data_IF_918240247602
#
_entry.id   IF_918240247602
#
_cell.length_a   1.000
_cell.length_b   1.000
_cell.length_c   1.000
_cell.angle_alpha   90.00
_cell.angle_beta   90.00
_cell.angle_gamma   90.00
#
_symmetry.space_group_name_H-M   'P 1'
#
loop_
_entity.id
_entity.type
_entity.pdbx_description
1 polymer ?
#
# COMPACT_ATOMS: atom_id res chain seq x y z
N UNK A 1 -18.02 28.36 6.82
CA UNK A 1 -19.22 27.23 5.84
C UNK A 1 -18.92 26.02 6.05
N UNK A 2 -19.20 24.76 6.73
CA UNK A 2 -18.97 23.89 6.58
C UNK A 2 -19.77 23.31 5.19
N UNK A 3 -18.72 22.83 4.53
CA UNK A 3 -19.40 21.61 3.87
C UNK A 3 -19.97 20.56 4.36
N UNK A 4 -20.98 19.80 3.72
CA UNK A 4 -21.56 18.63 4.04
C UNK A 4 -21.64 17.80 3.10
N UNK A 5 -21.22 16.04 3.68
CA UNK A 5 -21.57 15.05 2.52
C UNK A 5 -22.45 14.06 3.16
N UNK A 6 -23.03 13.82 2.84
CA UNK A 6 -24.71 13.31 3.27
C UNK A 6 -24.23 11.45 2.52
N UNK A 7 -24.18 10.05 3.73
CA UNK A 7 -23.78 9.28 3.09
C UNK A 7 -25.00 8.18 3.30
N UNK A 8 -25.85 7.08 2.75
CA UNK A 8 -26.64 6.38 3.16
C UNK A 8 -25.93 5.35 4.53
N UNK A 9 -24.63 5.08 3.49
CA UNK A 9 -24.08 4.01 4.46
C UNK A 9 -22.17 4.71 4.55
N UNK A 10 -22.12 4.93 5.95
CA UNK A 10 -20.43 6.18 6.10
C UNK A 10 -20.24 4.78 7.23
N UNK A 11 -19.06 4.55 6.76
CA UNK A 11 -18.28 3.48 7.42
C UNK A 11 -16.84 4.45 8.00
N UNK A 12 -16.33 4.67 9.51
CA UNK A 12 -15.56 5.61 9.93
C UNK A 12 -14.70 4.87 10.15
N UNK A 13 -13.84 3.69 9.70
CA UNK A 13 -13.13 3.10 9.46
C UNK A 13 -12.94 2.01 10.92
N UNK A 14 -14.14 1.99 12.18
CA UNK A 14 -14.27 1.05 12.91
C UNK A 14 -15.48 0.85 13.12
N UNK A 15 -16.47 1.29 12.34
CA UNK A 15 -18.00 1.06 12.39
C UNK A 15 -18.69 1.65 11.29
N UNK A 16 -20.02 1.00 10.95
CA UNK A 16 -21.18 1.82 9.72
C UNK A 16 -22.13 2.11 10.23
N UNK A 17 -21.83 3.69 10.38
CA UNK A 17 -23.26 4.14 10.74
C UNK A 17 -23.98 4.82 9.63
N UNK A 18 -25.45 4.19 9.70
CA UNK A 18 -26.52 4.30 8.03
C UNK A 18 -27.25 5.56 8.63
N UNK A 19 -27.27 6.10 7.09
CA UNK A 19 -28.42 7.66 6.83
C UNK A 19 -27.11 8.49 7.91
N UNK A 20 -25.78 8.93 7.58
CA UNK A 20 -25.01 9.96 8.56
C UNK A 20 -24.46 10.50 7.30
N UNK A 21 -24.34 12.24 8.00
CA UNK A 21 -23.35 13.25 7.51
C UNK A 21 -22.57 13.53 7.48
N UNK A 22 -21.00 13.89 7.17
CA UNK A 22 -19.82 14.54 7.22
C UNK A 22 -19.80 15.66 7.54
N UNK A 23 -19.75 17.07 8.19
CA UNK A 23 -19.43 18.05 7.74
C UNK A 23 -17.57 18.40 7.97
N UNK A 24 -17.40 18.96 6.91
CA UNK A 24 -15.53 19.86 6.57
C UNK A 24 -15.66 21.04 6.68
N UNK A 25 -14.45 21.76 7.87
CA UNK A 25 -14.34 22.88 7.03
C UNK A 25 -12.61 23.10 7.43
N UNK A 26 -12.41 23.94 6.35
CA UNK A 26 -10.77 24.40 6.82
C UNK A 26 -9.82 22.44 6.61
N UNK A 27 -10.76 21.83 5.79
CA UNK A 27 -10.10 20.75 5.11
C UNK A 27 -9.84 19.60 6.54
N UNK A 28 -10.68 19.77 7.27
CA UNK A 28 -11.22 18.81 9.09
C UNK A 28 -12.41 18.47 8.66
N UNK A 29 -12.64 17.33 9.09
CA UNK A 29 -13.85 16.80 9.92
C UNK A 29 -14.10 18.01 11.30
N UNK A 30 -15.40 18.20 11.27
CA UNK A 30 -15.80 19.15 12.07
C UNK A 30 -16.74 18.42 13.25
N UNK A 31 -17.85 17.62 12.10
CA UNK A 31 -18.95 16.80 13.36
C UNK A 31 -19.43 15.84 11.84
N UNK A 32 -20.06 14.70 12.45
CA UNK A 32 -20.65 13.31 12.24
C UNK A 32 -22.06 13.19 12.61
N UNK A 33 -22.82 13.20 11.60
CA UNK A 33 -24.23 13.40 12.15
C UNK A 33 -25.11 12.53 11.82
N UNK A 34 -26.26 12.37 11.89
CA UNK A 34 -27.27 11.54 11.35
C UNK A 34 -27.73 12.80 10.15
N UNK A 35 -28.57 11.78 9.15
CA UNK A 35 -28.94 13.08 8.02
C UNK A 35 -30.53 13.85 8.75
N UNK A 36 -31.16 13.13 9.38
CA UNK A 36 -32.61 13.68 9.84
C UNK A 36 -32.33 14.98 10.65
N UNK A 37 -33.28 15.56 9.57
CA UNK A 37 -33.36 17.43 10.31
C UNK A 37 -32.61 17.95 9.41
N UNK A 38 -31.70 17.61 8.92
CA UNK A 38 -30.39 18.37 7.65
C UNK A 38 -31.57 18.93 6.57
N UNK A 39 -31.24 19.87 6.06
CA UNK A 39 -32.21 20.56 4.80
C UNK A 39 -31.70 19.58 4.01
N UNK A 40 -32.88 19.07 3.04
CA UNK A 40 -32.88 18.28 1.77
C UNK A 40 -31.48 18.66 0.52
N UNK A 41 -31.10 19.66 0.83
CA UNK A 41 -29.74 20.48 -0.21
C UNK A 41 -28.94 20.79 0.65
N UNK A 42 -28.89 20.08 1.69
CA UNK A 42 -27.06 20.40 2.63
C UNK A 42 -25.82 19.77 1.93
N UNK A 43 -26.23 18.71 1.25
CA UNK A 43 -24.93 18.60 0.52
C UNK A 43 -25.54 17.24 -0.47
N UNK A 44 -24.14 17.07 -1.33
CA UNK A 44 -24.69 15.83 -2.49
C UNK A 44 -24.62 14.63 -1.24
N UNK A 45 -25.38 13.24 -1.96
CA UNK A 45 -25.69 12.61 -1.21
C UNK A 45 -24.93 11.12 -1.91
N UNK A 46 -24.54 10.49 -1.36
CA UNK A 46 -23.85 9.35 -1.77
C UNK A 46 -23.88 7.76 -1.32
N UNK A 47 -23.76 7.33 -1.87
CA UNK A 47 -24.37 5.67 -1.69
C UNK A 47 -23.50 5.08 0.09
N UNK A 48 -22.23 5.24 -0.34
CA UNK A 48 -21.20 4.91 0.48
C UNK A 48 -20.30 6.36 0.60
N UNK A 49 -19.80 6.05 2.22
CA UNK A 49 -18.50 7.44 2.21
C UNK A 49 -17.66 6.36 2.84
N UNK A 50 -16.14 6.46 3.32
CA UNK A 50 -15.82 5.58 3.93
C UNK A 50 -14.05 6.73 4.02
N UNK A 51 -13.27 6.51 5.02
CA UNK A 51 -11.39 6.71 4.46
C UNK A 51 -11.09 6.59 2.86
N UNK A 52 -10.68 7.52 2.63
CA UNK A 52 -9.58 7.45 1.45
C UNK A 52 -8.98 6.52 1.20
N UNK A 53 -8.78 5.79 0.44
CA UNK A 53 -8.16 3.96 0.08
C UNK A 53 -6.71 4.91 0.22
N UNK A 54 -5.75 3.71 0.81
CA UNK A 54 -4.12 4.19 0.51
C UNK A 54 -3.75 2.95 0.32
N UNK A 55 -2.85 3.24 -1.10
CA UNK A 55 -1.90 2.51 -1.87
C UNK A 55 -0.11 2.72 -1.24
N UNK A 56 0.31 1.57 -0.36
CA UNK A 56 1.49 1.97 -0.20
C UNK A 56 2.57 1.33 -0.60
N UNK A 57 1.88 0.51 -2.06
CA UNK A 57 2.95 0.15 -2.70
C UNK A 57 2.52 -0.18 -4.28
N UNK A 58 3.31 1.25 -4.82
CA UNK A 58 2.77 1.57 -6.40
C UNK A 58 4.38 2.08 -6.85
N UNK A 59 4.76 2.02 -8.64
CA UNK A 59 5.51 2.03 -9.18
C UNK A 59 5.62 3.15 -9.99
N UNK A 60 4.48 3.43 -10.50
CA UNK A 60 4.31 4.09 -12.04
C UNK A 60 2.68 4.23 -12.47
N UNK A 61 2.44 5.29 -12.60
CA UNK A 61 1.08 5.37 -13.57
C UNK A 61 1.20 5.92 -14.67
N UNK A 62 0.44 5.93 -15.85
CA UNK A 62 0.26 6.99 -17.00
C UNK A 62 1.57 6.89 -17.29
N UNK A 63 1.96 5.94 -18.15
CA UNK A 63 3.55 5.92 -19.30
C UNK A 63 4.84 6.20 -18.32
N UNK A 64 4.76 6.72 -17.05
CA UNK A 64 5.66 6.93 -16.05
C UNK A 64 6.01 5.86 -15.14
N UNK A 65 6.84 5.17 -15.15
CA UNK A 65 7.70 4.65 -13.90
C UNK A 65 8.68 5.37 -13.14
N UNK A 66 8.36 5.25 -12.21
CA UNK A 66 9.46 6.22 -10.80
C UNK A 66 11.12 5.84 -11.19
N UNK A 67 11.20 4.87 -11.34
CA UNK A 67 12.79 4.08 -11.19
C UNK A 67 13.21 4.36 -12.59
N UNK A 68 12.57 4.77 -13.72
CA UNK A 68 13.01 5.16 -15.05
C UNK A 68 13.01 6.63 -15.12
N UNK A 69 12.07 7.10 -14.27
CA UNK A 69 12.04 8.82 -14.51
C UNK A 69 11.93 9.07 -13.54
N UNK A 70 12.93 9.57 -12.61
CA UNK A 70 12.66 9.85 -11.35
C UNK A 70 12.62 11.55 -11.20
N UNK A 71 11.39 12.00 -11.31
CA UNK A 71 11.38 13.52 -11.48
C UNK A 71 9.61 13.66 -10.73
N UNK A 72 9.26 14.69 -10.36
CA UNK A 72 8.74 14.93 -9.63
C UNK A 72 7.37 14.74 -10.60
N UNK A 73 7.09 14.88 -11.87
CA UNK A 73 6.38 14.72 -12.83
C UNK A 73 5.51 12.95 -12.61
N UNK A 74 6.37 12.63 -12.44
CA UNK A 74 6.05 10.82 -12.50
C UNK A 74 5.19 10.61 -10.96
N UNK A 75 5.10 11.75 -10.20
CA UNK A 75 4.54 11.98 -8.59
C UNK A 75 2.99 11.81 -9.37
N UNK A 76 3.24 13.47 -10.17
CA UNK A 76 1.88 14.17 -10.24
C UNK A 76 1.15 12.74 -10.89
N UNK A 77 1.74 12.00 -12.10
CA UNK A 77 1.04 11.36 -12.75
C UNK A 77 0.56 9.98 -11.55
N UNK A 78 1.25 9.50 -10.64
CA UNK A 78 0.52 8.83 -9.60
C UNK A 78 -0.51 9.17 -8.70
N UNK A 79 -0.55 10.65 -8.16
CA UNK A 79 -1.51 11.36 -7.55
C UNK A 79 -3.02 11.08 -8.60
N UNK A 80 -2.82 11.59 -9.59
CA UNK A 80 -3.88 11.98 -10.63
C UNK A 80 -4.41 9.93 -10.71
N UNK A 81 -3.43 9.07 -10.40
CA UNK A 81 -3.66 7.27 -10.70
C UNK A 81 -4.81 7.34 -9.32
N UNK A 82 -3.95 7.69 -8.62
CA UNK A 82 -4.33 6.95 -7.17
C UNK A 82 -5.30 7.81 -6.71
N UNK A 83 -5.32 8.95 -6.94
CA UNK A 83 -6.87 10.08 -6.75
C UNK A 83 -8.12 8.90 -7.43
N UNK A 84 -8.11 8.74 -8.46
CA UNK A 84 -9.36 8.33 -9.45
C UNK A 84 -9.72 7.25 -9.16
N UNK A 85 -8.61 5.87 -8.30
CA UNK A 85 -8.55 4.99 -7.64
C UNK A 85 -9.23 5.25 -6.46
N UNK A 86 -9.43 6.33 -5.94
CA UNK A 86 -10.17 6.98 -4.48
C UNK A 86 -9.27 6.28 -3.46
N UNK A 87 -7.92 6.34 -3.71
CA UNK A 87 -6.17 6.59 -3.12
C UNK A 87 -5.84 8.07 -3.14
N UNK A 88 -6.40 9.01 -2.75
CA UNK A 88 -5.32 10.01 -2.87
C UNK A 88 -3.93 10.27 -2.04
N UNK A 89 -4.06 9.64 -1.22
CA UNK A 89 -3.02 9.06 -0.40
C UNK A 89 -2.03 8.00 -0.44
N UNK A 90 -0.63 7.91 -1.11
CA UNK A 90 0.05 6.76 -1.58
C UNK A 90 1.65 6.87 -0.99
N UNK A 91 2.37 5.68 -1.08
CA UNK A 91 3.68 5.80 -1.23
C UNK A 91 3.78 5.21 -2.47
N UNK A 92 5.43 5.96 -3.23
CA UNK A 92 5.54 5.43 -4.15
C UNK A 92 6.50 4.16 -4.01
N UNK A 93 7.11 3.71 -4.85
CA UNK A 93 8.24 2.59 -4.99
C UNK A 93 9.24 2.85 -5.80
N UNK A 94 10.32 2.10 -5.28
CA UNK A 94 10.81 2.13 -6.40
C UNK A 94 11.61 0.36 -5.91
N UNK A 95 11.65 -0.47 -7.00
CA UNK A 95 12.12 -2.10 -6.96
C UNK A 95 14.02 -1.97 -6.88
N UNK A 96 14.36 -2.83 -6.25
CA UNK A 96 15.90 -3.22 -6.73
C UNK A 96 16.58 -2.74 -7.71
N UNK A 97 17.41 -1.41 -7.71
CA UNK A 97 18.57 -0.77 -8.33
C UNK A 97 19.66 -0.31 -7.59
N UNK A 98 20.49 -0.02 -8.90
CA UNK A 98 21.76 0.90 -8.41
C UNK A 98 21.12 1.80 -7.06
N UNK A 99 22.01 2.34 -6.11
CA UNK A 99 21.86 3.06 -5.14
C UNK A 99 22.10 4.64 -5.69
N UNK A 100 22.30 4.62 -7.31
CA UNK A 100 22.48 6.06 -7.59
C UNK A 100 20.51 6.37 -8.15
N UNK A 101 19.60 5.62 -8.05
CA UNK A 101 18.71 5.54 -8.29
C UNK A 101 17.24 5.73 -7.38
N UNK A 102 17.97 5.36 -6.13
CA UNK A 102 17.42 5.20 -4.83
C UNK A 102 17.57 6.51 -4.51
N UNK A 103 18.48 7.09 -4.29
CA UNK A 103 18.81 8.93 -4.13
C UNK A 103 18.01 9.29 -5.18
N UNK A 104 18.15 9.42 -6.48
CA UNK A 104 17.05 9.82 -7.90
C UNK A 104 15.44 10.05 -7.09
N UNK A 105 15.35 8.99 -6.82
CA UNK A 105 13.67 8.88 -6.39
C UNK A 105 13.20 9.78 -5.37
N UNK A 106 14.54 9.51 -4.41
CA UNK A 106 14.56 10.09 -3.06
C UNK A 106 14.54 11.75 -3.26
N UNK A 107 15.09 12.29 -4.19
CA UNK A 107 15.58 13.17 -4.47
C UNK A 107 14.15 13.84 -5.35
N UNK A 108 13.33 13.51 -6.66
CA UNK A 108 11.96 13.41 -6.80
C UNK A 108 11.13 13.83 -6.06
N UNK A 109 10.91 12.80 -4.72
CA UNK A 109 9.91 13.14 -3.55
C UNK A 109 10.22 14.25 -3.27
N UNK A 110 11.48 14.91 -2.63
CA UNK A 110 11.67 16.05 -2.21
C UNK A 110 11.20 17.36 -3.07
N UNK A 111 11.56 17.33 -4.26
CA UNK A 111 11.23 18.10 -5.15
C UNK A 111 9.98 18.36 -5.26
N UNK A 112 8.92 17.54 -5.43
CA UNK A 112 7.80 16.83 -5.54
C UNK A 112 7.16 18.04 -4.18
N UNK A 113 7.40 17.56 -3.16
CA UNK A 113 6.65 18.49 -2.13
C UNK A 113 7.24 19.42 -2.00
N UNK A 114 8.55 19.95 -2.61
CA UNK A 114 8.85 21.38 -2.60
C UNK A 114 8.17 22.28 -3.51
N UNK A 115 7.19 21.87 -4.11
CA UNK A 115 6.33 22.08 -5.24
C UNK A 115 4.95 22.37 -4.87
N UNK A 116 5.02 21.95 -3.70
CA UNK A 116 3.54 21.44 -3.10
C UNK A 116 2.57 20.74 -3.70
N UNK A 117 3.76 19.49 -4.16
CA UNK A 117 2.52 18.35 -4.21
C UNK A 117 1.84 17.71 -3.82
N UNK A 118 0.93 16.60 -3.35
CA UNK A 118 -0.23 15.88 -2.81
C UNK A 118 0.07 14.63 -2.89
N UNK A 119 -0.15 13.95 -1.36
CA UNK A 119 -0.69 12.36 -1.47
C UNK A 119 0.06 11.43 -1.81
N UNK A 120 1.23 11.91 -2.24
CA UNK A 120 2.59 11.13 -1.63
C UNK A 120 3.09 11.16 -0.40
N UNK A 121 2.91 10.13 0.43
CA UNK A 121 3.61 9.60 2.06
C UNK A 121 5.07 10.16 2.07
N UNK A 122 5.90 8.97 0.65
CA UNK A 122 7.12 9.12 0.75
C UNK A 122 8.00 7.65 -0.16
N UNK A 123 8.70 7.50 0.25
CA UNK A 123 9.46 6.05 -0.38
C UNK A 123 9.32 4.97 0.26
N UNK A 124 9.13 3.51 -0.75
CA UNK A 124 8.72 2.50 -0.63
C UNK A 124 10.09 2.13 -1.23
N UNK A 125 11.27 1.59 -0.45
CA UNK A 125 12.25 0.88 -1.11
C UNK A 125 12.14 -0.65 -1.16
N UNK A 126 12.13 -1.61 -2.22
CA UNK A 126 11.83 -2.74 -2.22
C UNK A 126 12.79 -3.74 -2.78
N UNK A 127 13.69 -3.97 -2.09
CA UNK A 127 14.99 -4.55 -1.89
C UNK A 127 16.10 -3.38 -1.93
N UNK A 128 17.09 -3.85 -2.03
CA UNK A 128 17.86 -4.90 -2.87
C UNK A 128 18.33 -5.95 -1.92
N UNK A 129 18.06 -5.79 -0.30
CA UNK A 129 18.46 -6.31 0.70
C UNK A 129 17.06 -7.82 0.49
N UNK A 130 17.58 -8.90 -0.27
CA UNK A 130 16.45 -9.71 -1.03
C UNK A 130 17.45 -10.90 -0.85
N UNK A 131 16.25 -11.88 -0.88
CA UNK A 131 17.10 -13.90 -1.43
C UNK A 131 16.71 -13.42 -2.83
N UNK A 132 17.88 -14.25 -3.26
CA UNK A 132 18.11 -14.43 -5.05
C UNK A 132 16.67 -15.29 -5.30
N UNK A 133 16.98 -16.47 -4.85
CA UNK A 133 15.85 -17.87 -4.62
C UNK A 133 14.86 -16.96 -4.82
N UNK A 134 14.04 -15.95 -4.16
CA UNK A 134 12.98 -15.62 -4.46
C UNK A 134 12.91 -13.60 -5.02
N UNK A 135 14.00 -13.79 -6.21
CA UNK A 135 14.38 -12.50 -6.56
C UNK A 135 12.83 -11.84 -7.51
N UNK A 136 11.70 -13.05 -8.20
CA UNK A 136 10.96 -11.91 -8.60
C UNK A 136 11.36 -11.99 -10.13
N UNK A 137 10.76 -10.41 -10.58
CA UNK A 137 11.30 -9.65 -11.36
C UNK A 137 12.86 -8.64 -11.17
N UNK A 138 13.05 -9.11 -10.04
CA UNK A 138 14.33 -8.26 -9.68
C UNK A 138 15.91 -8.64 -10.53
N UNK A 139 16.46 -8.21 -10.91
CA UNK A 139 17.83 -8.06 -11.13
C UNK A 139 18.50 -8.88 -9.86
N UNK A 140 18.90 -9.80 -10.31
CA UNK A 140 19.85 -10.51 -9.68
C UNK A 140 21.04 -10.05 -9.25
N UNK A 141 21.62 -9.07 -10.37
CA UNK A 141 22.52 -9.14 -9.78
C UNK A 141 23.32 -7.85 -8.81
N UNK A 142 21.90 -7.24 -8.82
CA UNK A 142 21.85 -5.74 -7.77
C UNK A 142 21.32 -6.88 -6.31
N UNK A 143 20.74 -8.28 -6.39
CA UNK A 143 20.35 -7.97 -4.76
C UNK A 143 21.62 -8.49 -4.03
N UNK A 144 21.63 -8.36 -2.80
CA UNK A 144 22.75 -8.84 -2.05
C UNK A 144 22.21 -8.38 -0.84
N UNK A 145 22.89 -9.06 0.95
CA UNK A 145 23.05 -8.45 2.03
C UNK A 145 23.72 -7.11 2.14
N UNK A 146 23.11 -6.45 2.82
CA UNK A 146 23.52 -4.98 3.33
C UNK A 146 24.60 -5.35 4.24
N UNK A 147 25.85 -4.46 4.38
CA UNK A 147 26.47 -4.08 5.27
C UNK A 147 25.72 -3.10 6.05
N UNK A 148 26.10 -2.90 7.88
CA UNK A 148 25.63 -2.02 8.68
C UNK A 148 26.10 -0.17 8.02
N UNK A 149 27.04 -0.08 7.17
CA UNK A 149 27.02 1.34 6.73
C UNK A 149 26.15 1.34 5.08
N UNK A 150 26.09 0.38 4.54
CA UNK A 150 25.24 0.75 3.51
C UNK A 150 23.60 0.88 3.66
N UNK A 151 22.79 0.32 4.98
CA UNK A 151 22.12 0.79 5.98
C UNK A 151 22.29 2.35 6.27
N UNK A 152 22.95 2.77 7.45
CA UNK A 152 23.00 3.66 7.43
C UNK A 152 23.38 4.98 6.47
N UNK A 153 24.03 4.93 5.14
CA UNK A 153 24.34 5.60 4.11
C UNK A 153 22.48 5.42 3.50
N UNK A 154 21.88 4.92 3.40
CA UNK A 154 20.95 5.05 2.71
C UNK A 154 19.54 5.77 3.66
N UNK A 155 19.51 5.27 4.97
CA UNK A 155 18.14 5.75 5.95
C UNK A 155 19.06 7.22 6.20
N UNK A 156 20.27 7.86 6.04
CA UNK A 156 21.00 8.81 6.52
C UNK A 156 20.37 9.77 4.80
N UNK A 157 20.38 9.60 3.69
CA UNK A 157 20.51 10.32 2.70
C UNK A 157 18.62 10.26 2.75
N UNK A 158 17.86 9.05 3.08
CA UNK A 158 16.58 8.53 2.37
C UNK A 158 15.63 9.21 3.75
N UNK A 159 16.04 9.99 4.67
CA UNK A 159 15.72 11.03 6.19
C UNK A 159 14.23 11.47 5.68
N UNK A 160 13.32 11.34 6.47
CA UNK A 160 11.89 12.04 6.48
C UNK A 160 11.14 11.51 5.51
N UNK A 161 12.12 10.78 4.35
CA UNK A 161 11.47 10.62 2.69
C UNK A 161 10.98 8.83 2.87
N UNK A 162 11.93 8.19 3.05
CA UNK A 162 11.93 6.71 2.86
C UNK A 162 10.65 6.46 3.89
N UNK A 163 10.03 5.33 3.92
CA UNK A 163 8.56 5.08 4.76
C UNK A 163 8.84 3.83 5.32
N UNK A 164 8.89 2.95 4.12
CA UNK A 164 8.72 1.32 3.97
C UNK A 164 10.31 0.92 3.36
N UNK A 165 11.22 -0.18 3.89
CA UNK A 165 11.80 -0.84 3.07
C UNK A 165 11.58 -2.43 3.07
N UNK A 166 11.30 -3.00 2.19
CA UNK A 166 11.17 -4.39 1.76
C UNK A 166 12.49 -5.08 1.62
N UNK A 167 12.35 -6.34 2.67
CA UNK A 167 13.70 -7.02 3.05
C UNK A 167 13.29 -8.26 3.03
N UNK A 168 14.42 -9.50 2.78
CA UNK A 168 14.56 -10.76 3.25
C UNK A 168 15.10 -11.10 4.37
N UNK A 169 14.30 -11.34 5.77
CA UNK A 169 14.80 -10.84 7.11
C UNK A 169 15.92 -12.24 7.40
N UNK A 170 16.25 -13.20 6.73
CA UNK A 170 17.13 -14.43 6.65
C UNK A 170 18.81 -14.03 5.84
N UNK A 171 18.60 -12.44 5.27
CA UNK A 171 19.92 -12.56 4.85
C UNK A 171 20.70 -10.99 5.20
N UNK A 172 19.97 -10.50 6.77
CA UNK A 172 20.21 -9.73 7.43
C UNK A 172 21.25 -9.61 8.48
N UNK A 173 22.05 -9.38 8.89
CA UNK A 173 22.75 -9.76 10.04
C UNK A 173 21.96 -9.11 11.27
N UNK A 174 22.31 -9.86 12.22
CA UNK A 174 21.39 -9.76 13.57
C UNK A 174 21.83 -7.92 14.20
N UNK A 175 20.51 -6.91 14.35
CA UNK A 175 20.72 -5.23 14.52
C UNK A 175 20.47 -4.67 13.25
N UNK A 176 20.43 -5.24 12.37
CA UNK A 176 20.00 -4.57 11.09
C UNK A 176 18.76 -3.98 11.17
N UNK A 177 17.61 -4.96 11.32
CA UNK A 177 16.31 -4.54 11.40
C UNK A 177 16.22 -3.84 12.53
N UNK A 178 16.42 -3.56 13.30
CA UNK A 178 16.55 -2.78 14.77
C UNK A 178 16.97 -1.25 14.44
N UNK A 179 18.22 -1.61 13.45
CA UNK A 179 18.84 0.32 13.10
C UNK A 179 17.60 0.92 12.00
N UNK A 180 17.05 0.05 11.26
CA UNK A 180 15.71 0.48 10.15
C UNK A 180 14.94 1.11 10.73
N UNK A 181 14.60 0.69 11.76
CA UNK A 181 13.24 0.61 12.59
C UNK A 181 13.67 1.94 13.50
N UNK A 182 15.03 2.25 14.25
CA UNK A 182 15.00 3.42 15.07
C UNK A 182 15.30 4.54 14.15
N UNK A 183 15.19 4.78 13.03
CA UNK A 183 14.90 5.89 12.13
C UNK A 183 13.33 5.98 11.58
N UNK A 184 12.72 5.18 12.15
CA UNK A 184 11.00 5.66 11.98
C UNK A 184 10.35 4.98 10.69
N UNK A 185 11.60 4.32 10.44
CA UNK A 185 10.97 3.17 9.28
C UNK A 185 10.36 2.03 9.05
N UNK A 186 9.03 1.38 8.37
CA UNK A 186 8.37 -0.13 8.38
C UNK A 186 9.23 -0.53 7.79
N UNK A 187 9.45 -1.78 8.52
CA UNK A 187 10.39 -2.88 7.62
C UNK A 187 9.40 -4.05 7.23
N UNK A 188 9.69 -4.24 5.87
CA UNK A 188 8.65 -5.52 5.48
C UNK A 188 9.05 -6.41 5.09
N UNK A 189 8.75 -8.03 5.48
CA UNK A 189 9.74 -9.17 4.94
C UNK A 189 8.84 -9.64 3.58
N UNK A 190 9.64 -9.43 2.48
CA UNK A 190 8.87 -10.11 1.34
C UNK A 190 10.22 -10.34 0.40
N UNK A 191 10.25 -10.77 -0.39
CA UNK A 191 11.17 -11.69 -1.57
C UNK A 191 12.21 -12.09 -0.53
N UNK A 192 11.34 -13.77 0.40
CA UNK A 192 12.14 -14.21 1.45
C UNK A 192 12.34 -15.73 1.27
N UNK A 193 12.76 -16.27 1.38
CA UNK A 193 12.93 -17.72 1.14
C UNK A 193 13.21 -18.26 2.58
N UNK A 194 13.13 -17.41 3.40
CA UNK A 194 12.61 -17.78 5.29
C UNK A 194 11.79 -18.85 5.29
N UNK A 195 12.98 -19.79 6.49
CA UNK A 195 12.09 -20.82 7.27
C UNK A 195 11.10 -20.29 7.94
N UNK A 196 9.91 -21.27 8.44
CA UNK A 196 9.09 -20.54 9.04
C UNK A 196 9.73 -20.09 10.45
N UNK A 197 10.30 -20.71 10.89
CA UNK A 197 11.02 -20.34 12.42
C UNK A 197 12.06 -18.89 12.41
N UNK A 198 12.54 -19.11 11.25
CA UNK A 198 13.24 -17.53 10.63
C UNK A 198 12.62 -16.57 10.22
N UNK A 199 10.96 -16.60 9.79
CA UNK A 199 10.22 -15.50 9.24
C UNK A 199 9.36 -15.38 11.24
N UNK A 200 9.16 -16.18 11.65
CA UNK A 200 8.59 -15.89 13.02
C UNK A 200 9.40 -15.47 13.89
N UNK A 201 10.74 -15.58 13.89
CA UNK A 201 11.77 -14.91 14.92
C UNK A 201 12.10 -13.49 14.40
N UNK A 202 12.13 -13.44 13.31
CA UNK A 202 11.80 -12.03 12.79
C UNK A 202 10.88 -11.07 13.02
N UNK A 203 9.48 -11.72 13.17
CA UNK A 203 8.33 -10.91 13.22
C UNK A 203 8.58 -10.96 14.86
N UNK A 204 8.90 -11.82 15.61
CA UNK A 204 9.35 -11.48 17.31
C UNK A 204 10.13 -10.28 17.59
N UNK A 205 10.84 -9.83 16.69
CA UNK A 205 12.13 -8.77 16.67
C UNK A 205 11.54 -7.50 15.75
N UNK A 206 10.35 -7.25 15.37
CA UNK A 206 9.50 -6.17 15.05
C UNK A 206 9.01 -5.89 13.56
N UNK A 207 9.55 -6.83 12.71
CA UNK A 207 9.08 -6.91 11.66
C UNK A 207 7.53 -7.09 11.44
N UNK A 208 6.67 -6.18 11.33
CA UNK A 208 5.40 -5.97 11.75
C UNK A 208 4.19 -6.21 10.07
N UNK A 209 5.40 -6.06 9.14
CA UNK A 209 4.55 -6.45 7.82
C UNK A 209 5.45 -7.33 6.79
N UNK A 210 4.65 -7.41 6.00
CA UNK A 210 4.92 -8.66 4.98
C UNK A 210 4.24 -8.43 3.55
N UNK A 211 5.45 -8.05 2.21
CA UNK A 211 4.87 -7.58 0.90
C UNK A 211 4.45 -8.20 0.05
N UNK A 212 3.15 -8.27 -0.01
CA UNK A 212 2.37 -9.08 -1.19
C UNK A 212 2.51 -10.31 -1.11
N UNK A 213 2.12 -11.16 -0.09
CA UNK A 213 1.61 -12.70 0.64
C UNK A 213 2.14 -13.49 -0.75
N UNK A 214 2.19 -14.56 -0.44
CA UNK A 214 2.20 -15.71 -1.66
C UNK A 214 3.53 -15.40 -2.61
N UNK A 215 3.75 -14.08 -3.29
CA UNK A 215 4.66 -13.63 -4.53
C UNK A 215 5.79 -13.90 -3.67
N UNK A 216 6.87 -14.03 -4.51
CA UNK A 216 8.39 -14.45 -4.02
C UNK A 216 8.45 -14.81 -2.75
N UNK A 217 7.99 -15.42 -2.21
CA UNK A 217 7.94 -16.18 -0.82
C UNK A 217 8.29 -17.89 -0.91
N UNK A 218 8.77 -18.31 0.45
CA UNK A 218 8.78 -19.72 0.77
C UNK A 218 7.18 -19.68 1.23
N UNK A 219 6.68 -20.98 0.32
CA UNK A 219 5.27 -21.01 0.46
C UNK A 219 4.87 -21.80 1.57
N UNK A 220 3.24 -22.15 2.08
CA UNK A 220 3.66 -23.05 2.71
C UNK A 220 2.97 -24.79 2.69
N UNK A 221 4.09 -25.21 3.10
CA UNK A 221 3.78 -27.04 3.16
C UNK A 221 3.76 -27.57 4.34
N UNK A 222 3.17 -28.56 4.33
CA UNK A 222 2.91 -29.72 5.56
C UNK A 222 4.02 -29.64 6.19
N UNK A 223 5.59 -29.53 6.04
CA UNK A 223 6.37 -30.30 6.73
C UNK A 223 6.99 -28.86 6.70
N UNK A 224 6.97 -27.84 6.14
CA UNK A 224 8.15 -26.20 6.00
C UNK A 224 6.65 -25.33 5.63
N UNK A 225 6.48 -25.31 6.75
CA UNK A 225 5.57 -23.66 6.53
C UNK A 225 5.78 -22.66 5.68
N UNK A 226 7.14 -22.08 5.61
CA UNK A 226 7.83 -20.93 5.32
C UNK A 226 7.36 -19.73 5.93
N UNK A 227 7.69 -18.90 4.91
CA UNK A 227 6.88 -17.28 5.28
C UNK A 227 5.34 -17.50 5.71
N UNK A 228 5.16 -17.87 4.14
CA UNK A 228 3.54 -17.99 4.12
C UNK A 228 2.56 -18.56 5.08
N UNK A 229 3.08 -19.52 5.84
CA UNK A 229 2.70 -19.94 7.18
C UNK A 229 2.72 -19.34 8.61
N UNK A 230 4.23 -18.27 8.15
CA UNK A 230 4.33 -17.68 9.54
C UNK A 230 3.45 -16.50 9.39
N UNK A 231 2.85 -15.98 8.36
CA UNK A 231 1.99 -14.79 8.32
C UNK A 231 0.83 -15.43 9.05
N UNK A 232 0.49 -16.64 8.64
CA UNK A 232 -1.17 -17.40 8.69
C UNK A 232 -0.70 -17.76 10.53
N UNK A 233 0.34 -17.87 11.21
CA UNK A 233 -0.20 -18.45 12.23
C UNK A 233 0.31 -16.99 13.54
N UNK A 234 1.37 -15.79 12.63
CA UNK A 234 1.66 -15.24 13.58
C UNK A 234 0.52 -14.08 13.80
N UNK A 235 0.37 -13.96 15.43
CA UNK A 235 -0.89 -13.36 15.98
C UNK A 235 -1.25 -11.76 15.75
N UNK A 236 -0.26 -10.76 15.27
CA UNK A 236 0.20 -9.53 15.10
C UNK A 236 0.66 -8.73 13.89
N UNK A 237 1.31 -9.86 12.74
CA UNK A 237 1.64 -9.13 11.45
C UNK A 237 0.53 -9.07 10.81
N UNK A 238 0.92 -7.55 9.74
CA UNK A 238 0.28 -7.25 8.50
C UNK A 238 0.62 -7.52 7.95
N UNK A 239 -0.01 -8.22 6.71
CA UNK A 239 0.64 -8.59 5.21
C UNK A 239 -0.49 -7.83 4.12
N UNK A 240 0.35 -6.95 3.00
CA UNK A 240 -0.44 -6.68 1.97
C UNK A 240 -0.78 -8.22 0.97
N UNK A 241 -1.16 -7.71 0.37
CA UNK A 241 -1.81 -8.44 -1.01
C UNK A 241 -2.00 -7.50 -2.49
N UNK A 242 -1.82 -8.90 -3.81
CA UNK A 242 -2.53 -8.32 -4.73
C UNK A 242 -3.63 -8.76 -5.25
N UNK A 243 -4.85 -7.97 -4.96
CA UNK A 243 -5.84 -8.85 -5.29
C UNK A 243 -6.48 -8.85 -6.76
N UNK A 244 -5.67 -8.96 -8.05
CA UNK A 244 -6.06 -8.99 -9.30
C UNK A 244 -6.90 -10.42 -10.06
N UNK A 245 -5.96 -11.53 -9.08
CA UNK A 245 -6.65 -12.61 -9.70
C UNK A 245 -5.70 -13.41 -10.15
N UNK A 246 -4.06 -12.72 -10.53
CA UNK A 246 -3.08 -12.96 -11.24
C UNK A 246 -1.87 -13.13 -10.85
N UNK A 247 -1.58 -12.53 -9.76
CA UNK A 247 -0.67 -12.47 -8.49
C UNK A 247 -0.44 -13.67 -7.88
N UNK A 248 -2.16 -13.51 -7.31
CA UNK A 248 -3.30 -14.90 -6.05
C UNK A 248 -4.44 -14.74 -7.02
N UNK A 249 -4.57 -16.44 -6.54
CA UNK A 249 -6.15 -16.82 -7.05
C UNK A 249 -6.91 -16.39 -5.90
N UNK A 250 -7.66 -16.32 -6.77
CA UNK A 250 -9.20 -15.68 -5.87
C UNK A 250 -9.67 -16.45 -4.59
N UNK A 251 -9.17 -17.78 -5.08
CA UNK A 251 -9.59 -18.83 -3.74
C UNK A 251 -8.70 -18.67 -2.58
N UNK A 252 -7.63 -18.80 -3.08
CA UNK A 252 -5.97 -18.17 -2.25
C UNK A 252 -6.27 -17.30 -1.40
N UNK A 253 -6.77 -15.67 -1.73
CA UNK A 253 -7.03 -14.79 -1.32
C UNK A 253 -8.26 -15.20 0.07
N UNK A 254 -9.45 -15.79 -0.72
CA UNK A 254 -9.98 -16.01 0.49
C UNK A 254 -9.81 -17.28 1.50
N UNK A 255 -8.78 -17.72 1.48
CA UNK A 255 -8.12 -18.62 2.64
C UNK A 255 -7.39 -17.82 3.11
N UNK A 256 -6.18 -16.59 2.47
CA UNK A 256 -6.03 -16.24 3.31
C UNK A 256 -6.42 -14.39 4.13
N UNK A 257 -7.32 -14.43 3.81
CA UNK A 257 -8.60 -13.37 4.59
C UNK A 257 -9.31 -14.04 5.49
N UNK A 258 -9.62 -15.81 5.54
CA UNK A 258 -10.67 -16.20 6.70
C UNK A 258 -9.08 -16.13 8.22
N UNK A 259 -8.00 -17.02 7.58
CA UNK A 259 -6.89 -17.29 8.37
C UNK A 259 -6.47 -15.66 9.15
N UNK A 260 -6.35 -14.78 8.42
CA UNK A 260 -5.60 -13.51 8.96
C UNK A 260 -6.34 -12.16 9.22
N UNK A 261 -7.53 -12.17 8.86
CA UNK A 261 -9.05 -11.21 9.37
C UNK A 261 -8.29 -9.64 8.75
N UNK A 262 -8.49 -8.90 9.82
CA UNK A 262 -8.06 -7.77 9.87
C UNK A 262 -6.49 -7.27 9.13
N UNK A 263 -6.05 -8.49 9.64
CA UNK A 263 -4.68 -8.24 9.27
C UNK A 263 -4.14 -8.01 7.87
N UNK A 264 -5.05 -8.24 7.25
CA UNK A 264 -4.63 -8.65 5.48
C UNK A 264 -5.09 -7.08 5.07
N UNK A 265 -4.36 -6.61 4.21
CA UNK A 265 -4.41 -5.38 3.35
C UNK A 265 -4.29 -5.50 1.84
N UNK A 266 -5.12 -4.51 1.07
CA UNK A 266 -4.49 -4.46 -0.31
C UNK A 266 -3.42 -3.82 -0.72
N UNK A 267 -2.83 -4.10 -1.70
CA UNK A 267 -2.19 -3.03 -2.59
C UNK A 267 -2.17 -3.15 -3.74
N UNK A 268 -1.86 -1.98 -4.72
CA UNK A 268 -1.91 -2.49 -5.99
C UNK A 268 -1.10 -3.40 -6.83
N UNK A 269 0.49 -2.93 -6.75
CA UNK A 269 1.67 -3.33 -7.23
C UNK A 269 1.81 -2.68 -8.39
N UNK A 270 1.28 -1.96 -8.64
CA UNK A 270 0.68 -1.28 -10.15
C UNK A 270 1.99 -0.51 -10.82
N UNK A 271 2.30 -0.46 -12.21
CA UNK A 271 3.11 -0.36 -12.88
C UNK A 271 2.80 0.44 -14.07
N UNK A 272 3.54 1.00 -14.54
CA UNK A 272 3.62 1.75 -16.41
C UNK A 272 4.03 1.18 -16.64
N UNK A 273 3.71 1.18 -18.49
CA UNK A 273 4.33 0.05 -19.35
C UNK A 273 5.61 1.34 -20.03
N UNK A 274 6.67 0.42 -20.14
CA UNK A 274 7.85 1.19 -20.23
C UNK A 274 8.91 0.15 -21.13
N UNK A 275 9.75 0.76 -22.02
CA UNK A 275 11.08 0.17 -22.50
C UNK A 275 12.19 0.27 -22.59
N UNK A 276 11.91 1.12 -20.76
CA UNK A 276 13.56 1.47 -20.78
C UNK A 276 13.88 1.06 -19.37
N UNK A 277 14.70 1.28 -18.68
CA UNK A 277 15.33 0.79 -17.16
C UNK A 277 15.58 -0.73 -17.33
N UNK A 278 16.13 -1.26 -15.87
CA UNK A 278 16.25 -2.68 -16.11
C UNK A 278 14.97 -3.71 -16.23
N UNK A 279 13.99 -3.05 -15.42
CA UNK A 279 12.41 -3.83 -15.80
C UNK A 279 11.58 -3.11 -16.81
N UNK A 280 11.68 -3.72 -18.40
CA UNK A 280 10.99 -3.16 -19.08
C UNK A 280 9.45 -3.76 -18.70
N UNK A 281 8.07 -3.47 -18.80
CA UNK A 281 7.06 -3.39 -18.36
C UNK A 281 6.40 -3.17 -19.45
N UNK A 282 5.74 -4.60 -20.15
CA UNK A 282 4.68 -5.22 -20.71
C UNK A 282 3.03 -5.27 -20.65
N UNK A 283 1.95 -4.60 -20.70
CA UNK A 283 1.20 -4.65 -21.00
C UNK A 283 0.54 -6.58 -21.75
N UNK A 284 -0.20 -7.33 -21.05
CA UNK A 284 -0.22 -8.69 -21.19
C UNK A 284 -2.03 -8.93 -21.08
N UNK A 285 -2.65 -8.23 -21.46
CA UNK A 285 -3.73 -8.31 -21.03
C UNK A 285 -4.45 -6.71 -20.15
N UNK A 286 -3.94 -7.33 -19.21
CA UNK A 286 -4.85 -6.86 -17.64
C UNK A 286 -3.92 -7.16 -16.60
N UNK A 287 -2.88 -7.58 -16.67
CA UNK A 287 -1.24 -7.74 -15.66
C UNK A 287 -0.02 -7.15 -16.88
N UNK A 288 0.74 -6.64 -16.01
CA UNK A 288 2.38 -6.83 -16.62
C UNK A 288 3.48 -7.54 -16.31
N UNK A 289 4.26 -7.74 -17.56
CA UNK A 289 5.22 -8.82 -17.46
C UNK A 289 6.57 -7.88 -17.64
N UNK A 290 7.51 -8.27 -17.31
CA UNK A 290 8.81 -8.24 -17.90
C UNK A 290 9.43 -9.64 -17.95
N UNK A 291 9.99 -9.44 -19.13
CA UNK A 291 10.68 -10.77 -19.57
C UNK A 291 9.95 -12.11 -19.79
N UNK A 292 8.68 -12.11 -19.41
CA UNK A 292 7.93 -13.19 -19.24
C UNK A 292 7.91 -13.77 -17.31
N UNK A 293 7.85 -12.93 -16.83
CA UNK A 293 7.87 -12.99 -15.87
C UNK A 293 6.62 -11.47 -15.16
N UNK A 294 5.61 -12.32 -14.24
CA UNK A 294 4.80 -11.25 -13.80
C UNK A 294 5.61 -10.26 -12.84
N UNK A 295 5.34 -8.89 -13.77
CA UNK A 295 5.76 -7.86 -12.57
C UNK A 295 5.16 -6.47 -12.39
N UNK A 296 4.35 -6.52 -11.66
CA UNK A 296 3.52 -5.82 -11.29
C UNK A 296 2.23 -5.73 -11.61
N UNK A 297 1.07 -4.49 -11.77
CA UNK A 297 -0.49 -5.01 -11.78
C UNK A 297 -0.87 -3.71 -12.50
N UNK A 298 -1.83 -3.85 -13.17
CA UNK A 298 -2.43 -2.50 -13.67
C UNK A 298 -3.62 -2.18 -12.81
N UNK A 299 -3.90 -2.72 -11.44
CA UNK A 299 -4.76 -2.78 -10.32
C UNK A 299 -5.03 -1.21 -9.72
N UNK A 300 -5.99 -0.52 -9.71
CA UNK A 300 -6.80 0.86 -8.99
C UNK A 300 -7.03 0.13 -7.34
N UNK A 301 -6.65 1.42 -6.63
CA UNK A 301 -7.51 0.86 -5.28
C UNK A 301 -9.38 0.37 -5.16
N UNK A 302 -9.96 1.63 -5.95
CA UNK A 302 -11.30 0.93 -6.29
C UNK A 302 -11.07 -0.42 -7.08
N UNK A 303 -10.54 -1.07 -8.06
CA UNK A 303 -10.71 -2.14 -8.66
C UNK A 303 -10.42 -3.27 -7.11
N UNK A 304 -9.10 -3.33 -6.28
CA UNK A 304 -8.75 -3.93 -5.32
C UNK A 304 -10.24 -4.15 -4.36
N UNK A 305 -10.97 -2.81 -3.95
CA UNK A 305 -12.32 -2.98 -3.12
C UNK A 305 -13.13 -3.99 -3.96
N UNK A 306 -13.40 -3.89 -5.26
CA UNK A 306 -14.30 -4.72 -5.67
C UNK A 306 -14.38 -6.03 -6.16
N UNK A 307 -12.34 -6.55 -6.48
CA UNK A 307 -12.56 -7.73 -6.77
C UNK A 307 -12.57 -8.19 -5.11
N UNK A 308 -11.78 -7.78 -3.93
CA UNK A 308 -12.56 -8.26 -2.78
C UNK A 308 -13.79 -8.70 -2.47
N UNK A 309 -14.51 -7.89 -2.66
CA UNK A 309 -16.01 -7.90 -2.46
C UNK A 309 -16.70 -8.81 -3.66
N UNK A 310 -16.52 -8.58 -4.70
CA UNK A 310 -17.18 -9.38 -5.27
C UNK A 310 -16.45 -11.05 -5.99
N UNK A 311 -15.02 -10.87 -6.15
CA UNK A 311 -14.38 -12.31 -6.09
C UNK A 311 -14.16 -13.21 -5.17
N UNK A 312 -13.73 -12.48 -4.17
CA UNK A 312 -13.09 -13.02 -3.09
C UNK A 312 -14.18 -13.13 -1.66
N UNK A 313 -15.55 -12.22 -1.93
CA UNK A 313 -16.29 -12.53 -1.01
C UNK A 313 -15.73 -11.96 0.46
N UNK A 314 -14.99 -10.90 0.39
CA UNK A 314 -15.19 -10.05 1.66
C UNK A 314 -16.37 -9.52 1.88
N UNK A 315 -16.88 -9.21 3.26
CA UNK A 315 -17.59 -8.02 3.88
C UNK A 315 -17.41 -6.74 3.48
N UNK A 316 -18.37 -6.15 2.85
CA UNK A 316 -18.19 -4.60 2.55
C UNK A 316 -16.69 -3.59 3.57
N UNK A 317 -17.88 -4.20 5.27
CA UNK A 317 -16.69 -3.58 5.59
C UNK A 317 -15.74 -4.00 6.27
N UNK A 318 -15.41 -5.00 5.98
CA UNK A 318 -13.73 -5.78 6.20
C UNK A 318 -13.01 -5.20 4.92
N UNK A 319 -13.57 -5.12 3.76
CA UNK A 319 -12.78 -5.04 2.39
C UNK A 319 -12.65 -3.20 2.29
N UNK A 320 -13.41 -2.63 3.02
CA UNK A 320 -13.35 -1.16 3.03
C UNK A 320 -11.88 -0.78 3.99
N UNK A 321 -12.17 -1.85 5.11
CA UNK A 321 -11.22 -1.76 6.02
C UNK A 321 -9.21 -1.79 5.83
N UNK A 322 -9.14 -3.02 4.50
CA UNK A 322 -8.59 -3.95 3.91
C UNK A 322 -7.40 -2.66 2.98
N UNK A 323 -8.67 -1.78 2.09
CA UNK A 323 -8.02 -0.80 1.43
C UNK A 323 -7.88 0.58 2.36
N UNK A 324 -8.11 0.79 3.51
CA UNK A 324 -7.87 1.83 3.70
C UNK A 324 -7.32 2.04 5.64
N UNK A 325 -7.76 1.80 6.56
CA UNK A 325 -7.34 1.02 7.90
C UNK A 325 -6.27 0.32 8.35
N UNK A 326 -6.35 -0.90 7.74
CA UNK A 326 -5.01 -1.32 7.79
C UNK A 326 -3.93 -1.32 7.38
N UNK A 327 -3.85 -0.81 6.01
CA UNK A 327 -2.64 -0.14 5.11
C UNK A 327 -2.09 0.92 6.39
N UNK A 328 -3.35 2.12 6.74
CA UNK A 328 -2.61 3.12 6.99
C UNK A 328 -1.97 2.43 8.97
N UNK A 329 -2.94 1.71 9.38
CA UNK A 329 -1.35 0.86 10.50
C UNK A 329 -0.44 0.01 10.08
N UNK A 330 0.13 -0.06 9.00
CA UNK A 330 1.18 -0.58 8.60
C UNK A 330 2.03 0.81 8.37
N UNK A 331 1.89 1.73 7.98
CA UNK A 331 2.69 2.95 7.91
C UNK A 331 2.23 3.77 9.12
N UNK A 332 2.08 3.21 10.18
CA UNK A 332 1.75 3.68 11.52
C UNK A 332 1.16 5.23 11.76
N UNK A 333 0.07 5.52 10.66
CA UNK A 333 -0.47 6.50 10.38
C UNK A 333 -2.23 6.30 10.14
N UNK A 334 -2.49 5.55 11.55
CA UNK A 334 -3.57 5.62 11.88
C UNK A 334 -5.25 6.56 11.59
N UNK A 335 -4.59 7.92 11.40
CA UNK A 335 -5.59 9.16 11.42
C UNK A 335 -5.84 8.72 9.56
N UNK A 336 -5.28 8.16 8.85
CA UNK A 336 -5.44 8.53 7.71
C UNK A 336 -6.51 7.19 7.11
N UNK A 337 -6.41 6.05 7.79
CA UNK A 337 -7.15 4.99 8.24
C UNK A 337 -8.84 5.52 8.77
N UNK A 338 -8.98 6.67 9.11
CA UNK A 338 -10.19 6.57 10.51
C UNK A 338 -10.72 8.07 9.60
N UNK A 339 -12.31 8.09 10.01
CA UNK A 339 -12.53 9.80 10.04
C UNK A 339 -13.47 9.50 11.31
N UNK A 340 -12.89 10.93 11.97
CA UNK A 340 -13.29 11.19 13.24
C UNK A 340 -12.92 12.60 13.19
N UNK A 341 -13.89 13.12 14.12
CA UNK A 341 -14.35 14.94 14.49
C UNK A 341 -12.54 15.33 14.99
N UNK A 342 -11.80 16.79 13.90
CA UNK A 342 -10.88 17.17 14.28
C UNK A 342 -9.59 16.50 13.26
N UNK A 343 -9.83 15.52 13.01
CA UNK A 343 -8.66 14.87 11.63
C UNK A 343 -9.18 15.41 10.30
N UNK A 344 -7.98 15.52 9.52
CA UNK A 344 -8.03 15.87 8.04
C UNK A 344 -9.17 14.97 7.41
N UNK A 345 -9.97 15.55 6.34
CA UNK A 345 -10.94 15.13 5.86
C UNK A 345 -10.22 13.93 4.55
N UNK A 346 -10.21 12.95 4.53
CA UNK A 346 -9.13 11.99 3.94
C UNK A 346 -11.05 11.23 3.39
N UNK A 347 -11.88 11.48 2.52
CA UNK A 347 -12.60 10.93 2.23
C UNK A 347 -12.98 10.46 0.86
N UNK A 348 -13.47 8.97 0.78
CA UNK A 348 -13.96 8.04 -0.43
C UNK A 348 -15.33 8.49 -0.18
N UNK A 349 -15.90 8.68 -1.58
CA UNK A 349 -17.35 8.94 -1.62
C UNK A 349 -17.27 7.95 -3.08
N UNK A 350 -18.32 6.49 -2.86
CA UNK A 350 -18.82 5.98 -3.77
C UNK A 350 -20.22 5.84 -4.38
N UNK A 351 -20.37 4.94 -5.52
CA UNK A 351 -21.52 4.79 -5.62
C UNK A 351 -21.88 3.22 -5.28
N UNK A 352 -23.12 2.43 -5.47
CA UNK A 352 -23.94 1.45 -4.76
C UNK A 352 -22.84 0.15 -5.67
N UNK A 353 -22.27 0.57 -7.29
CA UNK A 353 -21.29 -0.38 -7.57
C UNK A 353 -19.87 -0.66 -7.10
N UNK A 354 -19.86 0.33 -5.90
CA UNK A 354 -18.23 0.67 -5.63
C UNK A 354 -17.42 1.29 -6.76
N UNK A 355 -18.05 2.44 -7.52
CA UNK A 355 -17.48 3.02 -8.06
C UNK A 355 -16.96 4.51 -7.45
N UNK A 356 -15.52 4.63 -7.92
CA UNK A 356 -15.22 6.27 -7.18
C UNK A 356 -16.33 7.35 -8.47
N UNK A 357 -16.86 8.59 -7.13
CA UNK A 357 -17.53 9.24 -7.60
C UNK A 357 -16.65 10.85 -7.23
N UNK A 358 -16.08 10.87 -6.04
CA UNK A 358 -15.40 11.68 -5.31
C UNK A 358 -14.56 11.50 -4.27
N UNK A 359 -13.17 12.37 -4.39
CA UNK A 359 -12.68 12.24 -3.41
C UNK A 359 -12.02 13.56 -2.66
N UNK A 360 -12.27 13.72 -1.41
CA UNK A 360 -12.02 14.36 -0.25
C UNK A 360 -10.90 14.48 0.08
N UNK A 361 -10.33 15.71 0.01
CA UNK A 361 -8.91 15.81 0.61
C UNK A 361 -8.91 17.07 1.25
N UNK A 362 -7.91 17.16 2.24
CA UNK A 362 -7.21 18.33 3.27
C UNK A 362 -6.61 19.45 1.79
N UNK A 363 -7.30 20.73 2.21
CA UNK A 363 -6.73 21.12 1.26
C UNK A 363 -5.35 21.48 0.84
#
# INVERSE_FOLDING_TARGET
MPKTYLAKQLFTGHECLINHAIQVEDGKVIAILPNKGLPENAGPLYDIIAPAFLDIQIYGADGKLLSVYPEADALDRLYEYCSKGGAPNFIATVATNETKVFHQCIDAIRDYWAKGGKGCLGLHVEGPWLNPLKKGAHLESFIHSPSEQEVLDLLAYGKGVIKIITVAPEVLAPGIVAMIQAAGVTVSAGHSNATYEEATNAFDQGIGTVTHLFNAMSPLQHRAPGLVGAVFNHPTVLSSMVPDGYHVDFAALKIAWKQTGSRLFAITDAVAETNSGPYPHHLEGDKYASNGILSGSALTMVKCLQNLVKEVGVPLEDALRMVSTTPAKAIRNDSLGTIENGLPANLVCLNEALQVEAVVTPN
#
